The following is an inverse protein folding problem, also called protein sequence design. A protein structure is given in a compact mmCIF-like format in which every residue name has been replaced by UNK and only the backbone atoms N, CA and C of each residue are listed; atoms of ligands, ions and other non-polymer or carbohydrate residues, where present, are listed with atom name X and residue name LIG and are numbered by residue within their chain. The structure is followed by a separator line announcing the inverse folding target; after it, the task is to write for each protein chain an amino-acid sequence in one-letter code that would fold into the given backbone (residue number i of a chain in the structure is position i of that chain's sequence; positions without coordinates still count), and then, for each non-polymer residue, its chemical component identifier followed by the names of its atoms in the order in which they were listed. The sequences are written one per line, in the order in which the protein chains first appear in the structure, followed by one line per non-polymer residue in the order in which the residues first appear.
data_IF_378120369012
#
_entry.id   IF_378120369012
#
_cell.length_a   1.000
_cell.length_b   1.000
_cell.length_c   1.000
_cell.angle_alpha   90.00
_cell.angle_beta   90.00
_cell.angle_gamma   90.00
#
_symmetry.space_group_name_H-M   'P 1'
#
loop_
_entity.id
_entity.type
_entity.pdbx_description
1 polymer ?
#
# COMPACT_ATOMS: atom_id res chain seq x y z
N UNK A 1 9.90 14.70 11.77
CA UNK A 1 8.40 13.66 12.14
C UNK A 1 8.28 12.50 11.23
N UNK A 2 7.95 12.07 11.64
CA UNK A 2 7.84 10.19 11.65
C UNK A 2 6.12 10.56 10.70
N UNK A 3 5.43 9.59 9.89
CA UNK A 3 4.01 9.48 9.88
C UNK A 3 3.56 8.01 9.97
N UNK A 4 3.69 7.43 10.53
CA UNK A 4 3.63 5.94 11.30
C UNK A 4 4.68 4.97 10.37
N UNK A 5 3.97 3.29 10.10
CA UNK A 5 4.58 2.35 9.86
C UNK A 5 3.36 2.24 8.96
N UNK A 6 3.79 0.92 7.61
CA UNK A 6 2.70 0.35 7.14
C UNK A 6 3.49 -1.08 6.59
N UNK A 7 2.34 -2.13 7.01
CA UNK A 7 3.22 -3.54 6.78
C UNK A 7 2.83 -3.62 5.02
N UNK A 8 3.73 -4.26 4.74
CA UNK A 8 4.15 -4.67 3.12
C UNK A 8 4.66 -6.08 2.95
N UNK A 9 3.63 -7.00 4.00
CA UNK A 9 4.43 -8.62 3.97
C UNK A 9 3.77 -9.08 2.85
N UNK A 10 2.71 -9.05 2.65
CA UNK A 10 1.77 -9.43 1.31
C UNK A 10 2.46 -9.06 0.08
N UNK A 11 3.53 -10.03 -0.36
CA UNK A 11 4.09 -9.43 -1.60
C UNK A 11 4.73 -10.98 -1.85
N UNK A 12 5.21 -10.67 -3.57
CA UNK A 12 5.58 -11.83 -4.27
C UNK A 12 6.60 -11.45 -5.37
N UNK A 13 7.96 -12.23 -5.25
CA UNK A 13 8.86 -11.59 -5.79
C UNK A 13 9.55 -10.27 -5.57
N UNK A 14 9.67 -10.00 -4.60
CA UNK A 14 9.63 -9.08 -3.63
C UNK A 14 8.67 -7.93 -3.91
N UNK A 15 8.21 -7.76 -5.03
CA UNK A 15 7.01 -6.97 -5.29
C UNK A 15 5.46 -6.85 -4.85
N UNK A 16 5.16 -5.58 -3.54
CA UNK A 16 4.06 -5.12 -2.72
C UNK A 16 3.10 -5.75 -3.75
N UNK A 17 1.99 -6.67 -3.39
CA UNK A 17 0.78 -6.19 -4.07
C UNK A 17 -0.49 -5.93 -2.94
N UNK A 18 0.11 -6.13 -1.34
CA UNK A 18 -1.28 -5.47 -0.94
C UNK A 18 -0.78 -4.97 0.43
N UNK A 19 -0.81 -3.70 0.61
CA UNK A 19 0.33 -3.14 1.74
C UNK A 19 -1.14 -2.49 2.42
N UNK A 20 -1.11 -2.12 4.11
CA UNK A 20 -2.04 -1.70 5.28
C UNK A 20 -1.05 -0.80 6.03
N UNK A 21 -2.18 -0.07 6.68
CA UNK A 21 -1.22 0.98 7.98
C UNK A 21 -2.07 1.24 8.69
N UNK A 22 -2.58 0.83 10.18
CA UNK A 22 -1.32 0.42 10.66
C UNK A 22 -1.31 -0.62 10.97
N UNK A 23 -0.18 -1.49 10.69
CA UNK A 23 0.28 -3.42 10.64
C UNK A 23 -0.43 -3.62 12.23
N UNK A 24 -1.17 -4.79 11.20
CA UNK A 24 -1.79 -5.85 12.31
C UNK A 24 -0.33 -6.50 13.73
N UNK A 25 0.63 -6.69 13.00
CA UNK A 25 1.86 -7.55 13.58
C UNK A 25 2.48 -6.76 14.95
N UNK A 26 1.94 -5.26 14.79
CA UNK A 26 2.62 -4.28 15.77
C UNK A 26 1.39 -3.78 16.76
N UNK A 27 2.52 -4.02 18.34
CA UNK A 27 1.70 -3.30 19.23
C UNK A 27 1.81 -1.38 19.17
N UNK A 28 1.43 -0.57 19.62
CA UNK A 28 1.17 0.48 19.76
C UNK A 28 2.58 1.00 20.55
N UNK A 29 3.07 -0.06 21.33
CA UNK A 29 4.67 0.82 22.04
C UNK A 29 5.26 0.35 21.06
N UNK A 30 5.33 -0.72 20.35
CA UNK A 30 6.21 -1.10 19.33
C UNK A 30 6.38 0.47 17.97
N UNK A 31 5.26 0.49 17.42
CA UNK A 31 5.30 1.61 16.80
C UNK A 31 5.81 2.78 17.03
N UNK A 32 5.28 3.18 17.70
CA UNK A 32 6.40 4.76 18.91
C UNK A 32 7.88 4.11 19.09
N UNK A 33 8.14 3.34 19.43
CA UNK A 33 10.08 3.01 19.08
C UNK A 33 10.63 3.01 18.11
N UNK A 34 9.86 2.03 16.92
CA UNK A 34 10.46 2.41 15.62
C UNK A 34 10.33 4.08 14.71
N UNK A 35 9.44 4.59 15.37
CA UNK A 35 9.55 5.91 14.87
C UNK A 35 9.90 6.66 15.39
N UNK A 36 10.64 6.60 16.45
CA UNK A 36 11.64 7.72 17.30
C UNK A 36 12.66 6.90 16.99
N UNK A 37 12.85 5.97 16.65
CA UNK A 37 14.28 5.34 16.05
C UNK A 37 14.80 5.89 14.79
N UNK A 38 14.22 5.57 13.95
CA UNK A 38 13.90 6.33 12.41
C UNK A 38 14.00 7.59 12.59
N UNK A 39 13.48 8.66 13.81
CA UNK A 39 13.17 9.95 13.58
C UNK A 39 15.01 10.44 14.09
N UNK A 40 15.72 9.69 15.07
CA UNK A 40 16.88 10.14 15.54
C UNK A 40 17.95 9.44 14.46
N UNK A 41 18.03 8.35 13.89
CA UNK A 41 18.63 8.09 12.36
C UNK A 41 18.89 9.28 11.38
N UNK A 42 17.36 9.83 11.44
CA UNK A 42 17.26 10.67 9.83
C UNK A 42 17.94 12.27 9.99
N UNK A 43 17.55 12.16 11.65
CA UNK A 43 18.24 13.82 12.06
C UNK A 43 20.08 13.70 12.01
N UNK A 44 20.31 12.57 12.60
CA UNK A 44 21.33 12.06 12.78
C UNK A 44 22.29 12.11 11.31
N UNK A 45 21.99 11.79 10.55
CA UNK A 45 22.21 11.82 8.87
C UNK A 45 21.99 13.07 8.12
N UNK A 46 21.48 14.20 8.71
CA UNK A 46 20.71 15.30 8.28
C UNK A 46 20.09 15.19 6.97
N UNK A 47 19.34 14.04 6.93
CA UNK A 47 18.73 13.84 5.49
C UNK A 47 17.15 14.85 5.32
N UNK A 48 16.96 14.93 4.64
CA UNK A 48 15.86 16.18 4.25
C UNK A 48 14.78 15.46 3.33
N UNK A 49 13.75 15.86 3.32
CA UNK A 49 12.58 15.52 2.30
C UNK A 49 11.87 13.99 2.51
N UNK A 50 10.83 13.09 1.86
CA UNK A 50 10.47 12.37 2.31
C UNK A 50 11.58 10.91 1.86
N UNK A 51 11.10 10.35 2.83
CA UNK A 51 11.93 8.72 2.91
C UNK A 51 11.26 8.30 2.98
N UNK A 52 11.39 6.30 3.52
CA UNK A 52 11.00 5.49 3.77
C UNK A 52 12.48 4.23 4.46
N UNK A 53 12.37 3.59 5.55
CA UNK A 53 13.16 3.11 6.05
C UNK A 53 12.47 1.66 6.02
N UNK A 54 13.31 0.72 5.51
CA UNK A 54 12.04 -0.82 5.53
C UNK A 54 13.18 -1.48 6.46
N UNK A 55 12.14 -2.16 6.98
CA UNK A 55 12.42 -3.34 8.04
C UNK A 55 11.92 -4.54 8.02
N UNK A 56 12.68 -6.35 8.51
CA UNK A 56 11.90 -7.24 8.73
C UNK A 56 11.50 -6.90 10.78
N UNK A 57 10.34 -7.26 10.82
CA UNK A 57 10.07 -7.55 12.04
C UNK A 57 9.98 -8.98 12.39
N UNK A 58 10.85 -9.66 13.62
CA UNK A 58 10.80 -10.97 13.46
C UNK A 58 10.90 -11.30 15.21
N UNK A 59 10.00 -11.76 16.19
CA UNK A 59 10.12 -12.01 17.41
C UNK A 59 10.34 -10.57 18.49
N UNK A 60 9.62 -9.64 17.76
CA UNK A 60 9.80 -8.28 18.31
C UNK A 60 10.77 -7.80 18.15
N UNK A 61 11.76 -8.05 17.20
CA UNK A 61 12.99 -7.37 16.84
C UNK A 61 12.62 -6.55 15.20
N UNK A 62 13.33 -5.56 14.95
CA UNK A 62 13.44 -4.56 13.92
C UNK A 62 15.01 -4.83 13.09
N UNK A 63 14.75 -5.41 12.38
CA UNK A 63 16.09 -5.76 11.53
C UNK A 63 16.01 -4.77 10.08
N UNK A 64 17.09 -3.75 10.23
CA UNK A 64 16.96 -2.78 9.07
C UNK A 64 17.70 -3.59 7.59
N UNK A 65 17.01 -3.07 6.63
CA UNK A 65 17.02 -3.58 5.33
C UNK A 65 17.54 -2.27 4.69
N UNK A 66 16.79 -1.32 4.08
CA UNK A 66 17.46 -0.39 3.10
C UNK A 66 16.55 1.17 3.84
N UNK A 67 16.70 2.26 3.13
CA UNK A 67 16.12 3.46 3.05
C UNK A 67 16.13 3.48 1.63
N UNK A 68 14.83 4.24 1.25
CA UNK A 68 13.87 4.39 0.12
C UNK A 68 14.20 6.11 0.43
N UNK A 69 15.03 7.10 -0.35
CA UNK A 69 15.08 7.89 -0.77
C UNK A 69 14.37 8.72 -1.28
N UNK A 70 13.31 8.81 -1.26
CA UNK A 70 11.93 8.63 -2.68
C UNK A 70 10.32 8.86 -2.11
N UNK A 71 9.49 9.01 -2.54
CA UNK A 71 8.11 8.68 -2.72
C UNK A 71 8.12 7.10 -2.91
N UNK A 72 7.26 6.37 -2.34
CA UNK A 72 6.64 4.91 -2.40
C UNK A 72 5.79 5.09 -3.08
N UNK A 73 5.73 4.03 -3.66
CA UNK A 73 3.55 3.74 -4.54
C UNK A 73 3.16 3.69 -3.33
N UNK A 74 3.05 3.25 -2.42
CA UNK A 74 2.23 2.86 -1.08
C UNK A 74 1.55 4.06 -0.01
N UNK A 75 2.66 5.35 -0.16
CA UNK A 75 2.17 6.78 0.31
C UNK A 75 0.95 6.90 0.43
N UNK A 76 -0.28 6.75 -0.58
CA UNK A 76 -1.70 6.70 -0.25
C UNK A 76 -2.39 6.36 1.35
N UNK A 77 -1.83 5.11 1.58
CA UNK A 77 -2.84 4.68 2.81
C UNK A 77 -2.17 5.32 4.18
N UNK A 78 -0.80 6.39 4.37
CA UNK A 78 -0.29 6.98 4.78
C UNK A 78 -0.76 8.16 4.97
N UNK A 79 -1.21 8.75 4.12
CA UNK A 79 -1.89 9.73 3.97
C UNK A 79 -3.60 9.59 4.35
N UNK A 80 -4.17 9.03 3.97
CA UNK A 80 -5.69 8.41 4.65
C UNK A 80 -5.81 8.61 6.37
N UNK A 81 -4.63 8.06 6.92
CA UNK A 81 -4.85 7.80 8.37
C UNK A 81 -3.94 9.14 9.17
N UNK A 82 -3.35 9.73 7.85
CA UNK A 82 -2.42 10.95 8.72
C UNK A 82 -3.58 12.46 8.34
N UNK A 83 -4.10 12.15 7.29
CA UNK A 83 -4.72 13.78 6.87
C UNK A 83 -3.00 14.40 6.43
N UNK A 84 -2.31 14.00 5.67
CA UNK A 84 -0.49 15.02 5.31
C UNK A 84 -0.55 14.10 3.91
N UNK A 85 -0.86 15.54 3.04
CA UNK A 85 -0.51 15.27 1.89
C UNK A 85 0.78 15.20 1.45
N UNK A 86 1.47 14.05 1.25
CA UNK A 86 3.49 13.75 1.62
C UNK A 86 3.78 14.70 0.01
N UNK A 87 2.77 14.07 -0.82
CA UNK A 87 3.63 15.14 -2.61
C UNK A 87 3.51 16.34 -1.96
N UNK A 88 2.46 17.23 -1.77
CA UNK A 88 2.52 18.67 -1.48
C UNK A 88 3.71 19.13 -0.28
N UNK A 89 3.95 18.17 1.02
CA UNK A 89 5.53 18.43 1.34
C UNK A 89 6.24 18.26 1.11
N UNK A 90 6.48 17.09 0.21
CA UNK A 90 7.93 16.86 -0.38
C UNK A 90 8.38 18.24 -1.61
N UNK A 91 7.02 18.75 -1.90
CA UNK A 91 7.36 19.85 -2.99
C UNK A 91 7.81 20.85 -2.15
N UNK A 92 6.80 21.20 -1.21
CA UNK A 92 7.55 22.40 -0.45
C UNK A 92 8.79 22.40 0.56
N UNK A 93 9.36 21.21 0.57
CA UNK A 93 10.44 20.96 1.51
C UNK A 93 11.44 21.11 0.66
N UNK A 94 11.33 20.77 -0.79
CA UNK A 94 12.14 20.78 -2.19
C UNK A 94 12.39 22.30 -2.32
N UNK A 95 10.99 23.57 -2.01
CA UNK A 95 11.42 24.58 -2.15
C UNK A 95 12.18 25.03 -1.21
N UNK A 96 12.98 25.13 0.06
CA UNK A 96 12.98 25.43 1.09
C UNK A 96 12.18 25.81 1.87
N UNK A 97 10.84 25.33 2.12
CA UNK A 97 10.13 25.69 3.04
C UNK A 97 10.56 24.40 3.92
N UNK A 98 10.32 25.17 5.33
CA UNK A 98 10.10 23.89 6.70
C UNK A 98 8.70 23.59 6.75
N UNK A 99 8.76 22.42 7.46
CA UNK A 99 7.76 21.78 7.65
C UNK A 99 6.66 22.88 8.64
N UNK A 100 5.16 22.68 8.68
CA UNK A 100 4.48 23.68 9.48
C UNK A 100 3.96 23.02 10.60
N UNK A 101 4.57 21.93 11.49
CA UNK A 101 3.56 20.88 11.98
C UNK A 101 4.93 20.03 12.68
N UNK A 102 4.52 20.07 13.71
CA UNK A 102 5.95 19.16 14.97
C UNK A 102 5.39 18.38 15.09
N UNK A 103 5.95 16.67 15.57
CA UNK A 103 5.55 15.20 15.77
C UNK A 103 4.24 15.50 16.86
N UNK A 104 3.85 16.04 17.20
CA UNK A 104 2.68 15.87 18.50
C UNK A 104 1.46 16.72 17.44
N UNK A 105 1.71 17.10 16.69
CA UNK A 105 0.68 17.68 15.42
C UNK A 105 0.66 16.25 14.59
N UNK A 106 1.06 15.54 14.76
CA UNK A 106 0.50 13.67 13.71
C UNK A 106 -0.47 13.09 14.25
N UNK A 107 -1.59 13.12 13.58
CA UNK A 107 -2.47 12.00 14.16
C UNK A 107 -2.72 11.28 13.67
N UNK A 108 -2.96 10.34 14.29
CA UNK A 108 -3.33 8.91 13.57
C UNK A 108 -4.68 8.77 13.56
N UNK A 109 -5.49 8.11 12.34
CA UNK A 109 -6.72 7.97 12.63
C UNK A 109 -7.11 6.54 11.64
N UNK A 110 -7.93 5.84 12.63
CA UNK A 110 -8.25 5.01 11.45
C UNK A 110 -7.67 3.83 10.77
N UNK A 111 -7.40 2.76 10.08
CA UNK A 111 -6.96 1.99 9.06
C UNK A 111 -7.13 2.46 7.80
N UNK A 112 -6.17 1.71 7.08
CA UNK A 112 -6.20 1.97 5.14
C UNK A 112 -5.47 0.86 4.89
N UNK A 113 -5.99 0.35 3.22
CA UNK A 113 -5.51 -0.62 2.87
C UNK A 113 -5.18 -0.13 1.72
N UNK A 114 -4.17 -0.19 0.65
CA UNK A 114 -3.74 -0.21 -0.44
C UNK A 114 -3.93 -1.77 -1.03
N UNK A 115 -4.29 -1.59 -2.65
CA UNK A 115 -4.35 -3.03 -3.61
C UNK A 115 -3.60 -2.53 -5.19
N UNK A 116 -2.55 -2.96 -5.14
CA UNK A 116 -1.84 -2.88 -6.56
C UNK A 116 -2.48 -3.01 -7.85
N UNK A 117 -3.14 -2.69 -8.92
CA UNK A 117 -4.02 -3.38 -9.59
C UNK A 117 -3.04 -3.14 -10.97
N UNK A 118 -2.66 -4.50 -11.22
CA UNK A 118 -1.61 -5.08 -12.58
C UNK A 118 -2.44 -5.39 -13.43
N UNK A 119 -2.59 -5.19 -14.67
CA UNK A 119 -2.84 -5.63 -15.91
C UNK A 119 -1.76 -6.65 -15.86
N UNK A 120 -2.28 -7.93 -15.32
CA UNK A 120 -1.61 -9.13 -15.43
C UNK A 120 -2.46 -10.19 -15.15
N UNK A 121 -2.33 -11.74 -16.09
CA UNK A 121 -3.02 -12.73 -15.59
C UNK A 121 -2.94 -13.17 -13.81
N UNK A 122 -3.81 -12.88 -13.10
CA UNK A 122 -4.21 -13.07 -11.33
C UNK A 122 -3.78 -14.41 -10.87
N UNK A 123 -2.72 -15.50 -11.58
CA UNK A 123 -2.84 -16.78 -11.61
C UNK A 123 -1.42 -16.66 -11.87
N UNK A 124 -0.86 -16.44 -12.89
CA UNK A 124 0.47 -16.60 -13.18
C UNK A 124 1.61 -15.48 -13.48
N UNK A 125 0.49 -13.99 -12.92
CA UNK A 125 1.31 -12.93 -13.11
C UNK A 125 2.28 -12.36 -14.46
N UNK A 126 1.17 -13.25 -15.52
CA UNK A 126 2.12 -12.67 -17.00
C UNK A 126 1.42 -11.55 -17.15
N UNK A 127 1.81 -10.02 -17.56
CA UNK A 127 1.47 -8.82 -18.14
C UNK A 127 0.49 -9.33 -19.25
N UNK A 128 -0.28 -8.48 -18.79
CA UNK A 128 -1.67 -8.62 -20.07
C UNK A 128 -1.73 -7.32 -20.80
N UNK A 129 -0.59 -6.36 -21.61
CA UNK A 129 -0.79 -5.11 -22.10
C UNK A 129 -1.92 -5.42 -23.07
N UNK A 130 -2.63 -4.15 -23.10
CA UNK A 130 -3.89 -4.39 -24.22
C UNK A 130 -5.00 -3.19 -24.34
N UNK A 131 -6.01 -2.88 -24.83
CA UNK A 131 -6.51 -2.20 -24.87
C UNK A 131 -8.02 -2.25 -24.33
N UNK A 132 -8.14 -1.13 -23.12
CA UNK A 132 -9.38 -0.96 -22.12
C UNK A 132 -10.19 -0.68 -22.78
N UNK A 133 -11.25 -1.83 -22.60
CA UNK A 133 -12.85 -1.68 -23.36
C UNK A 133 -13.61 -0.72 -22.46
N UNK A 134 -13.77 -1.46 -21.12
CA UNK A 134 -14.15 -0.56 -20.19
C UNK A 134 -13.87 -0.17 -18.95
N UNK A 135 -14.49 0.77 -18.13
CA UNK A 135 -13.44 1.01 -16.74
C UNK A 135 -14.48 1.67 -16.48
N UNK A 136 -14.52 1.07 -14.77
CA UNK A 136 -15.50 1.24 -14.06
C UNK A 136 -15.29 1.51 -12.76
N UNK A 137 -14.14 2.90 -11.69
CA UNK A 137 -13.81 2.87 -10.80
C UNK A 137 -14.65 2.95 -9.99
N UNK A 138 -14.47 2.28 -8.75
CA UNK A 138 -15.15 2.26 -7.34
C UNK A 138 -15.07 3.43 -6.53
N UNK A 139 -16.09 4.15 -6.08
CA UNK A 139 -16.47 5.50 -5.37
C UNK A 139 -16.85 5.39 -3.98
N UNK A 140 -17.19 6.21 -3.26
CA UNK A 140 -18.08 6.96 -1.95
C UNK A 140 -16.66 6.60 -0.92
N UNK A 141 -17.51 7.33 0.36
CA UNK A 141 -16.40 7.47 1.18
C UNK A 141 -15.51 6.35 1.42
N UNK A 142 -14.62 6.85 1.72
CA UNK A 142 -12.55 5.92 2.25
C UNK A 142 -12.68 5.40 1.04
N UNK A 143 -12.95 5.45 -0.46
CA UNK A 143 -12.16 5.50 -1.76
C UNK A 143 -11.73 6.03 -2.18
N UNK A 144 -10.52 5.93 -2.81
CA UNK A 144 -9.80 6.40 -3.20
C UNK A 144 -9.15 5.46 -4.42
N UNK A 145 -9.05 6.16 -5.75
CA UNK A 145 -8.58 5.23 -7.27
C UNK A 145 -7.42 5.83 -7.29
N UNK A 146 -6.23 5.81 -7.52
CA UNK A 146 -5.09 6.72 -8.09
C UNK A 146 -4.60 5.88 -9.53
N UNK A 147 -5.23 6.61 -10.49
CA UNK A 147 -4.68 5.74 -11.93
C UNK A 147 -4.85 6.85 -13.23
N UNK A 148 -4.11 6.71 -14.20
CA UNK A 148 -4.42 7.40 -15.46
C UNK A 148 -5.53 7.02 -16.29
N UNK A 149 -6.28 5.80 -16.35
CA UNK A 149 -6.58 4.63 -17.24
C UNK A 149 -7.89 5.14 -17.48
N UNK A 150 -8.45 4.94 -18.60
CA UNK A 150 -9.80 5.30 -18.65
C UNK A 150 -10.25 4.60 -20.11
N UNK A 151 -11.80 3.93 -20.19
CA UNK A 151 -12.29 3.68 -21.23
C UNK A 151 -11.25 3.84 -22.63
N UNK A 152 -10.83 3.13 -23.32
CA UNK A 152 -10.16 3.24 -24.51
C UNK A 152 -8.78 3.33 -24.57
N UNK A 153 -7.99 3.28 -23.44
CA UNK A 153 -6.85 3.58 -23.11
C UNK A 153 -6.21 2.00 -24.06
N UNK A 154 -4.66 2.23 -24.15
CA UNK A 154 -4.01 1.38 -24.57
C UNK A 154 -2.71 1.11 -23.73
N UNK A 155 -2.74 0.04 -22.88
CA UNK A 155 -1.44 0.13 -22.06
C UNK A 155 -0.24 -0.81 -22.65
N UNK A 156 0.69 0.11 -22.62
CA UNK A 156 1.91 -0.08 -23.32
C UNK A 156 2.45 -1.38 -22.43
N UNK A 157 3.58 -2.04 -23.83
CA UNK A 157 3.92 -3.38 -23.58
C UNK A 157 5.93 -2.73 -22.40
N UNK A 158 6.07 -1.55 -22.57
CA UNK A 158 7.32 -1.37 -22.39
C UNK A 158 7.61 -0.74 -20.89
N UNK A 159 6.47 -0.73 -20.19
CA UNK A 159 6.43 0.04 -18.28
C UNK A 159 5.94 -1.14 -17.76
N UNK A 160 5.75 -0.60 -16.52
CA UNK A 160 4.97 -1.66 -15.73
C UNK A 160 3.82 -2.17 -15.68
N UNK A 161 3.44 -3.17 -15.40
CA UNK A 161 2.26 -3.40 -15.80
C UNK A 161 1.27 -3.17 -14.54
N UNK A 162 1.38 -2.19 -13.41
CA UNK A 162 0.54 -1.35 -12.84
C UNK A 162 -0.12 -0.22 -13.40
N UNK A 163 -1.94 -0.41 -13.57
CA UNK A 163 -2.50 0.41 -14.07
C UNK A 163 -3.19 1.50 -12.91
N UNK A 164 -3.73 1.06 -11.59
CA UNK A 164 -4.07 2.01 -10.78
C UNK A 164 -3.84 1.31 -9.37
N UNK A 165 -3.75 1.98 -8.50
CA UNK A 165 -3.98 1.73 -6.95
C UNK A 165 -5.19 1.93 -6.33
N UNK A 166 -5.97 0.86 -5.45
CA UNK A 166 -7.19 1.13 -4.93
C UNK A 166 -7.15 1.21 -3.62
N UNK A 167 -7.23 2.54 -3.19
CA UNK A 167 -7.03 2.59 -1.57
C UNK A 167 -8.34 2.72 -1.00
N UNK A 168 -8.32 1.43 0.39
CA UNK A 168 -9.60 1.95 1.10
C UNK A 168 -9.04 2.69 2.17
N UNK A 169 -10.36 3.36 3.36
CA UNK A 169 -9.99 3.67 4.67
C UNK A 169 -11.16 3.27 5.67
N UNK A 170 -11.17 3.27 6.52
CA UNK A 170 -11.94 2.76 7.68
C UNK A 170 -11.56 2.98 9.17
N UNK A 171 -12.50 3.76 10.06
CA UNK A 171 -12.72 3.72 11.41
C UNK A 171 -11.55 2.40 12.07
N UNK A 172 -11.82 1.23 11.52
CA UNK A 172 -11.17 0.19 11.87
C UNK A 172 -10.55 -0.77 11.15
N UNK A 173 -9.88 -1.74 10.80
CA UNK A 173 -9.18 -2.40 10.30
C UNK A 173 -10.48 -3.25 9.29
N UNK A 174 -11.69 -4.04 10.23
CA UNK A 174 -12.84 -4.37 9.36
C UNK A 174 -13.88 -3.54 8.80
N UNK A 175 -13.71 -2.24 8.92
CA UNK A 175 -14.09 -1.16 8.47
C UNK A 175 -13.30 -0.66 6.69
N UNK A 176 -12.12 -0.95 6.97
CA UNK A 176 -11.38 -1.08 5.71
C UNK A 176 -11.88 -2.06 4.83
N UNK A 177 -11.57 -3.44 5.28
CA UNK A 177 -11.92 -4.96 5.03
C UNK A 177 -13.24 -4.78 3.92
N UNK A 178 -14.28 -4.37 4.66
CA UNK A 178 -15.81 -4.05 4.21
C UNK A 178 -15.80 -3.47 2.55
N UNK A 179 -14.72 -2.45 3.37
CA UNK A 179 -15.06 -1.40 1.73
C UNK A 179 -13.96 -1.49 1.25
N UNK A 180 -13.02 -2.33 1.08
CA UNK A 180 -12.34 -3.21 0.10
C UNK A 180 -12.89 -4.21 -0.57
N UNK A 181 -13.78 -5.02 0.15
CA UNK A 181 -14.56 -6.29 -0.68
C UNK A 181 -15.23 -5.20 -1.76
N UNK A 182 -16.17 -4.38 -1.11
CA UNK A 182 -17.35 -3.59 -2.16
C UNK A 182 -15.96 -2.59 -3.19
N UNK A 183 -15.52 -2.44 -3.01
CA UNK A 183 -14.71 -1.82 -3.98
C UNK A 183 -13.94 -2.25 -5.16
N UNK A 184 -13.60 -3.99 -4.48
CA UNK A 184 -13.15 -4.53 -5.53
C UNK A 184 -14.54 -5.62 -6.59
N UNK A 185 -15.32 -5.80 -5.93
CA UNK A 185 -16.51 -5.96 -6.65
C UNK A 185 -17.14 -4.73 -7.52
N UNK A 186 -16.79 -3.98 -6.94
CA UNK A 186 -17.12 -2.54 -8.07
C UNK A 186 -16.25 -2.34 -9.35
N UNK A 187 -15.29 -2.88 -9.03
CA UNK A 187 -14.11 -1.93 -10.01
C UNK A 187 -14.39 -3.09 -11.58
N UNK A 188 -14.43 -2.27 -12.14
CA UNK A 188 -14.52 -3.18 -13.60
C UNK A 188 -13.76 -2.40 -14.30
N UNK A 189 -12.91 -3.41 -14.86
CA UNK A 189 -11.72 -3.27 -16.12
C UNK A 189 -12.15 -4.44 -17.00
N UNK A 190 -12.19 -3.85 -18.17
CA UNK A 190 -12.77 -5.26 -19.39
C UNK A 190 -11.25 -4.84 -20.02
N UNK A 191 -11.47 -6.12 -21.43
CA UNK A 191 -10.19 -5.85 -22.30
C UNK A 191 -8.59 -6.43 -22.20
N UNK A 192 -8.71 -6.28 -20.86
CA UNK A 192 -7.21 -7.16 -20.09
C UNK A 192 -7.65 -8.00 -19.07
N UNK A 193 -6.51 -8.76 -18.93
CA UNK A 193 -6.71 -9.46 -17.67
C UNK A 193 -5.85 -8.63 -16.36
N UNK A 194 -6.43 -8.50 -14.98
CA UNK A 194 -6.02 -7.62 -13.94
C UNK A 194 -6.30 -8.53 -12.75
N UNK A 195 -4.74 -8.30 -11.95
CA UNK A 195 -4.83 -8.87 -10.24
C UNK A 195 -5.95 -8.55 -9.28
N UNK A 196 -7.34 -7.79 -9.67
CA UNK A 196 -8.29 -7.66 -9.35
C UNK A 196 -8.76 -9.04 -8.64
N UNK A 197 -9.13 -9.94 -9.34
CA UNK A 197 -9.29 -11.61 -8.81
C UNK A 197 -8.93 -11.96 -7.62
N UNK A 198 -7.36 -11.62 -7.58
CA UNK A 198 -6.32 -12.37 -6.59
C UNK A 198 -6.33 -11.41 -5.73
N UNK A 199 -6.84 -10.08 -5.32
CA UNK A 199 -6.82 -9.36 -4.61
C UNK A 199 -8.28 -9.93 -3.46
N UNK A 200 -9.42 -9.80 -4.66
CA UNK A 200 -11.10 -10.62 -3.65
C UNK A 200 -10.43 -11.85 -2.89
N UNK A 201 -10.18 -12.82 -3.95
CA UNK A 201 -9.07 -13.75 -3.12
C UNK A 201 -8.61 -14.02 -1.97
N UNK A 202 -7.41 -13.34 -1.86
CA UNK A 202 -6.74 -12.93 -1.01
C UNK A 202 -7.70 -12.20 0.52
N UNK A 203 -8.10 -11.46 0.05
CA UNK A 203 -8.87 -10.51 1.56
C UNK A 203 -10.25 -11.78 1.78
N UNK A 204 -10.53 -12.82 1.22
CA UNK A 204 -11.55 -13.66 1.65
C UNK A 204 -11.38 -14.76 2.80
N UNK A 205 -9.38 -14.62 2.75
CA UNK A 205 -9.00 -15.71 3.50
C UNK A 205 -8.75 -15.41 5.15
N UNK A 206 -9.05 -16.13 5.85
CA UNK A 206 -9.03 -16.52 7.31
C UNK A 206 -7.76 -15.66 7.82
N UNK A 207 -7.06 -16.54 7.13
CA UNK A 207 -5.34 -15.45 7.79
C UNK A 207 -4.81 -14.29 7.33
N UNK A 208 -5.69 -13.57 6.50
CA UNK A 208 -5.53 -12.04 6.21
C UNK A 208 -6.46 -11.66 6.85
N UNK A 209 -8.11 -11.61 6.79
CA UNK A 209 -8.63 -11.30 7.81
C UNK A 209 -8.05 -11.27 9.24
N UNK A 210 -7.68 -12.03 9.98
CA UNK A 210 -7.17 -11.94 11.38
C UNK A 210 -5.79 -11.49 11.26
N UNK A 211 -4.73 -10.92 10.60
CA UNK A 211 -4.07 -10.65 10.31
C UNK A 211 -2.66 -11.29 10.81
N UNK A 212 -3.05 -13.00 10.15
CA UNK A 212 -2.11 -13.71 10.66
C UNK A 212 -1.55 -14.04 9.38
N UNK A 213 -0.57 -13.33 8.72
CA UNK A 213 0.37 -13.43 7.30
C UNK A 213 1.67 -12.93 7.80
N UNK A 214 2.68 -13.17 6.67
CA UNK A 214 4.20 -12.60 6.74
C UNK A 214 4.76 -13.01 5.41
N UNK A 215 5.53 -12.22 5.25
CA UNK A 215 6.72 -12.37 3.32
C UNK A 215 6.11 -13.42 3.05
N UNK A 216 6.15 -14.62 3.05
CA UNK A 216 6.09 -16.01 2.18
C UNK A 216 4.59 -16.22 2.19
N UNK A 217 3.83 -15.69 3.03
CA UNK A 217 2.24 -16.07 3.22
C UNK A 217 1.64 -15.96 1.70
N UNK A 218 1.48 -14.79 0.93
CA UNK A 218 1.03 -14.76 -0.73
C UNK A 218 2.08 -15.96 -1.66
N UNK A 219 3.21 -16.43 -1.33
CA UNK A 219 3.67 -17.47 -2.02
C UNK A 219 2.91 -18.78 -1.84
N UNK A 220 2.95 -19.29 -0.35
CA UNK A 220 2.22 -20.44 -0.11
C UNK A 220 0.86 -20.68 -0.44
N UNK A 221 -0.32 -19.08 -0.07
CA UNK A 221 -1.38 -19.36 -0.72
C UNK A 221 -1.75 -19.33 -2.31
N UNK A 222 -0.52 -18.84 -3.29
CA UNK A 222 -0.54 -19.36 -4.62
C UNK A 222 -0.18 -21.03 -4.84
N UNK A 223 0.69 -21.25 -4.07
CA UNK A 223 1.32 -22.89 -3.96
C UNK A 223 -0.35 -23.81 -3.75
N UNK A 224 -0.99 -23.38 -2.87
CA UNK A 224 -1.72 -24.35 -2.15
C UNK A 224 -3.46 -24.14 -3.43
N UNK A 225 -3.88 -22.69 -3.58
CA UNK A 225 -4.98 -22.35 -4.42
C UNK A 225 -4.80 -23.27 -6.29
N UNK A 226 -2.90 -22.75 -6.43
CA UNK A 226 -3.10 -23.27 -7.77
C UNK A 226 -2.02 -24.55 -8.73
N UNK A 227 -1.61 -24.82 -7.06
CA UNK A 227 -0.39 -25.92 -7.44
C UNK A 227 0.85 -25.27 -7.82
N UNK A 228 1.49 -24.11 -7.98
CA UNK A 228 2.39 -23.96 -8.16
C UNK A 228 3.45 -23.40 -7.16
#
# INVERSE_FOLDING_TARGET
VHLGERDCSIQRNNQKVIEETPSPALNRQQREEIGEIVRKAIEKIGYTNAGTLEFLFEDGRFYFMEMNTRLQVEHPITEAVTGIDIVREQIRVASGAALGYTQDDVTFSGHAIECRINAEDPETFAPCPGKITEWHAPGGLGVRVDSEIYSGYSIPPFYDSMIAKLIVSGKTRNAALMRLRRALEEFVIEGVKTTIPLHQDIISQAEFIDGQYNIHWLEQFMARKYGK
#
